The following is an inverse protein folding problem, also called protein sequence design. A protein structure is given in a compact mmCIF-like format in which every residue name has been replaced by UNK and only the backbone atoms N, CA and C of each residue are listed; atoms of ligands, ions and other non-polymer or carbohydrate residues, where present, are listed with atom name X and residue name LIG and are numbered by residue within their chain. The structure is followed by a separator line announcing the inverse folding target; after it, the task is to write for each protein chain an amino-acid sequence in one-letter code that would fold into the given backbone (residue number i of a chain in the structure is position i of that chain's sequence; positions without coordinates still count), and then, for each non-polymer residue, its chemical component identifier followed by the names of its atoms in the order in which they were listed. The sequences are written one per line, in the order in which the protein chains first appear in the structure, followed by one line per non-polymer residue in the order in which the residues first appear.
data_IF_805170129374
#
_entry.id   IF_805170129374
#
_cell.length_a   1.000
_cell.length_b   1.000
_cell.length_c   1.000
_cell.angle_alpha   90.00
_cell.angle_beta   90.00
_cell.angle_gamma   90.00
#
_symmetry.space_group_name_H-M   'P 1'
#
loop_
_entity.id
_entity.type
_entity.pdbx_description
1 polymer ?
#
# COMPACT_ATOMS: atom_id res chain seq x y z
N UNK A 1 -52.25 -27.01 -2.35
CA UNK A 1 -51.04 -25.96 -1.89
C UNK A 1 -49.55 -25.93 -1.86
N UNK A 2 -49.10 -25.03 -2.61
CA UNK A 2 -47.69 -25.81 -2.51
C UNK A 2 -46.73 -24.13 -1.96
N UNK A 3 -46.20 -24.30 -0.50
CA UNK A 3 -45.38 -23.70 0.30
C UNK A 3 -44.41 -23.30 -0.71
N UNK A 4 -44.06 -21.82 -1.23
CA UNK A 4 -42.96 -21.88 -1.91
C UNK A 4 -42.25 -21.45 -0.94
N UNK A 5 -40.93 -22.20 0.23
CA UNK A 5 -39.76 -21.65 0.91
C UNK A 5 -39.13 -20.95 -0.04
N UNK A 6 -38.66 -19.56 -0.25
CA UNK A 6 -37.88 -18.53 -0.81
C UNK A 6 -36.96 -18.70 0.40
N UNK A 7 -35.39 -19.42 0.27
CA UNK A 7 -34.67 -19.53 0.94
C UNK A 7 -33.84 -18.43 0.79
N UNK A 8 -33.45 -17.20 1.35
CA UNK A 8 -32.97 -15.86 1.05
C UNK A 8 -31.65 -16.37 2.00
N UNK A 9 -30.49 -17.06 1.09
CA UNK A 9 -29.24 -16.58 1.48
C UNK A 9 -28.42 -15.68 1.58
N UNK A 10 -28.59 -15.09 2.90
CA UNK A 10 -27.83 -13.86 3.71
C UNK A 10 -26.41 -13.94 3.35
N UNK A 11 -25.88 -13.57 2.47
CA UNK A 11 -24.48 -13.40 2.40
C UNK A 11 -23.93 -12.33 3.34
N UNK A 12 -23.11 -13.00 4.02
CA UNK A 12 -22.40 -12.00 4.89
C UNK A 12 -21.01 -11.60 3.74
N UNK A 13 -21.31 -10.73 3.29
CA UNK A 13 -20.14 -9.76 2.67
C UNK A 13 -19.27 -8.91 3.89
N UNK A 14 -17.94 -9.92 4.32
CA UNK A 14 -16.89 -9.60 5.05
C UNK A 14 -16.30 -8.21 4.83
N UNK A 15 -16.92 -6.92 5.15
CA UNK A 15 -16.46 -5.44 4.85
C UNK A 15 -15.19 -5.47 5.78
N UNK A 16 -13.67 -5.67 4.35
CA UNK A 16 -12.40 -5.94 5.25
C UNK A 16 -12.22 -4.00 4.90
N UNK A 17 -11.66 -3.52 5.81
CA UNK A 17 -11.54 -1.91 5.72
C UNK A 17 -10.35 -1.70 5.29
N UNK A 18 -9.61 -1.64 4.16
CA UNK A 18 -8.10 -1.53 4.54
C UNK A 18 -7.99 0.03 4.68
N UNK A 19 -6.62 0.02 5.76
CA UNK A 19 -6.33 1.24 5.72
C UNK A 19 -5.09 1.57 4.99
N UNK A 20 -5.87 2.61 4.42
CA UNK A 20 -5.29 3.47 3.26
C UNK A 20 -4.65 4.96 3.45
N UNK A 21 -3.50 5.27 2.93
CA UNK A 21 -2.80 6.44 3.09
C UNK A 21 -2.71 6.95 1.99
N UNK A 22 -1.99 8.30 1.93
CA UNK A 22 -1.71 9.13 1.21
C UNK A 22 -0.61 9.40 0.65
N UNK A 23 0.33 9.12 2.10
CA UNK A 23 2.02 9.05 1.17
C UNK A 23 2.97 7.72 1.52
N UNK A 24 3.71 7.40 1.12
CA UNK A 24 4.46 6.24 1.71
C UNK A 24 5.71 6.40 0.72
N UNK A 25 6.52 5.45 1.88
CA UNK A 25 8.41 5.67 1.10
C UNK A 25 9.17 4.21 1.79
N UNK A 26 10.02 3.83 1.29
CA UNK A 26 10.93 2.54 1.37
C UNK A 26 12.04 3.04 2.32
N UNK A 27 12.55 2.22 2.94
CA UNK A 27 13.66 2.33 3.79
C UNK A 27 13.87 1.38 3.96
N UNK A 28 15.52 1.53 4.61
CA UNK A 28 16.47 -0.31 4.89
C UNK A 28 16.63 0.80 6.69
N UNK A 29 16.99 -0.79 7.10
CA UNK A 29 17.64 -1.12 8.32
C UNK A 29 18.81 -0.39 8.67
N UNK A 30 19.24 -0.08 9.39
CA UNK A 30 20.41 0.45 9.87
C UNK A 30 20.75 0.22 11.19
N UNK A 31 21.85 -0.21 11.44
CA UNK A 31 22.40 -0.38 13.21
C UNK A 31 23.35 0.55 13.77
N UNK A 32 22.84 1.00 14.79
CA UNK A 32 24.18 2.12 15.38
C UNK A 32 23.91 1.02 16.64
N UNK A 33 25.20 0.41 16.77
CA UNK A 33 25.12 -0.85 17.98
C UNK A 33 24.22 -1.80 17.77
N UNK A 34 23.48 -1.40 18.99
CA UNK A 34 21.71 -2.34 19.59
C UNK A 34 20.96 -1.96 18.53
N UNK A 35 20.90 -0.05 18.56
CA UNK A 35 19.80 0.54 17.96
C UNK A 35 19.46 0.27 16.64
N UNK A 36 18.23 0.01 16.62
CA UNK A 36 18.19 0.14 15.29
C UNK A 36 17.27 1.32 14.80
N UNK A 37 17.66 1.48 13.84
CA UNK A 37 17.46 3.22 12.37
C UNK A 37 16.79 2.69 11.36
N UNK A 38 16.10 4.09 10.76
CA UNK A 38 15.14 3.66 9.47
C UNK A 38 16.20 4.85 9.04
N UNK A 39 17.06 4.42 8.03
CA UNK A 39 17.63 5.05 6.50
C UNK A 39 16.13 5.35 5.23
N UNK A 40 16.50 6.30 5.26
CA UNK A 40 15.41 6.74 3.44
C UNK A 40 16.02 5.89 2.55
N UNK A 41 15.36 5.34 1.70
CA UNK A 41 15.82 4.58 0.77
C UNK A 41 14.80 5.57 -0.78
N UNK A 42 15.51 6.64 -1.45
CA UNK A 42 14.99 7.42 -2.52
C UNK A 42 14.51 6.68 -3.68
N UNK A 43 15.58 6.02 -4.13
CA UNK A 43 15.58 4.92 -5.18
C UNK A 43 14.24 3.52 -5.40
N UNK A 44 15.00 2.78 -3.81
CA UNK A 44 13.45 2.03 -3.87
C UNK A 44 12.32 2.62 -3.75
N UNK A 45 12.06 3.62 -3.02
CA UNK A 45 10.69 4.65 -2.96
C UNK A 45 10.28 4.96 -4.46
N UNK A 46 11.32 5.64 -5.61
CA UNK A 46 10.85 5.76 -6.95
C UNK A 46 10.32 4.02 -7.85
N UNK A 47 10.94 3.34 -7.44
CA UNK A 47 10.85 1.96 -8.08
C UNK A 47 10.18 1.22 -7.57
N UNK A 48 9.34 1.48 -6.43
CA UNK A 48 7.96 0.59 -5.59
C UNK A 48 6.87 2.06 -6.05
N UNK A 49 6.97 2.90 -6.30
CA UNK A 49 6.00 4.01 -6.89
C UNK A 49 5.64 3.51 -7.96
N UNK A 50 6.66 3.47 -8.88
CA UNK A 50 6.26 3.09 -10.57
C UNK A 50 5.69 1.26 -10.66
N UNK A 51 6.13 0.70 -9.73
CA UNK A 51 5.40 -0.57 -9.63
C UNK A 51 3.93 -0.35 -9.11
N UNK A 52 3.70 0.60 -7.63
CA UNK A 52 2.59 0.42 -7.18
C UNK A 52 1.65 1.03 -8.57
N UNK A 53 2.05 2.13 -9.09
CA UNK A 53 1.07 2.73 -9.82
C UNK A 53 0.74 2.03 -10.52
N UNK A 54 1.27 0.91 -11.24
CA UNK A 54 0.74 -0.17 -12.57
C UNK A 54 -0.46 -0.88 -11.92
N UNK A 55 -0.13 -1.20 -10.58
CA UNK A 55 -0.97 -2.35 -10.01
C UNK A 55 -2.32 -2.50 -10.43
N UNK A 56 -2.77 -3.53 -10.83
CA UNK A 56 -4.35 -3.55 -10.84
C UNK A 56 -4.72 -5.58 -10.81
N UNK A 57 -5.66 -5.41 -9.08
CA UNK A 57 -5.18 -6.65 -8.86
C UNK A 57 -6.84 -7.04 -8.13
N UNK A 58 -7.75 -5.74 -8.72
CA UNK A 58 -8.96 -6.38 -9.02
C UNK A 58 -9.96 -5.10 -8.92
N UNK A 59 -11.07 -4.68 -8.58
CA UNK A 59 -11.86 -3.34 -8.62
C UNK A 59 -11.60 -2.82 -7.47
N UNK A 60 -11.70 -3.29 -6.48
CA UNK A 60 -11.86 -1.70 -5.04
C UNK A 60 -10.76 -0.71 -5.57
N UNK A 61 -11.03 0.43 -4.62
CA UNK A 61 -10.30 1.48 -4.47
C UNK A 61 -8.50 1.19 -4.03
N UNK A 62 -8.40 0.33 -3.35
CA UNK A 62 -7.06 -0.32 -2.65
C UNK A 62 -6.89 -1.79 -3.88
N UNK A 63 -7.12 -1.83 -4.80
CA UNK A 63 -6.98 -2.69 -6.04
C UNK A 63 -6.06 -2.39 -7.23
N UNK A 64 -5.73 -0.39 -7.27
CA UNK A 64 -5.28 0.23 -8.00
C UNK A 64 -5.06 1.62 -7.51
N UNK A 65 -4.20 2.36 -7.82
CA UNK A 65 -3.17 3.30 -7.44
C UNK A 65 -3.40 4.33 -9.40
N UNK A 66 -4.22 5.26 -9.43
CA UNK A 66 -4.55 5.51 -10.97
C UNK A 66 -3.46 6.95 -10.47
N UNK A 67 -3.43 7.08 -9.64
CA UNK A 67 -2.63 8.98 -8.75
C UNK A 67 -1.54 9.09 -7.81
N UNK A 68 -1.11 7.55 -8.51
CA UNK A 68 0.50 7.02 -7.52
C UNK A 68 1.15 8.00 -8.48
N UNK A 69 2.30 8.79 -7.74
CA UNK A 69 2.89 9.94 -8.33
C UNK A 69 4.45 9.64 -7.66
N UNK A 70 5.63 9.42 -7.82
CA UNK A 70 6.84 10.16 -6.86
C UNK A 70 6.22 11.66 -7.00
N UNK A 71 6.87 12.43 -5.53
CA UNK A 71 6.76 13.49 -4.73
C UNK A 71 8.11 13.61 -3.85
N UNK A 72 8.11 15.05 -3.05
CA UNK A 72 8.70 15.03 -2.17
C UNK A 72 8.10 15.43 -1.06
N UNK A 73 8.52 14.84 0.30
CA UNK A 73 8.01 15.68 1.47
C UNK A 73 8.71 16.11 2.30
N UNK A 74 9.00 17.38 2.58
CA UNK A 74 10.45 18.04 3.43
C UNK A 74 11.82 17.60 2.53
N UNK A 75 12.71 16.63 2.92
CA UNK A 75 13.75 16.35 2.56
C UNK A 75 13.16 14.94 2.13
N UNK A 76 12.38 14.51 2.38
CA UNK A 76 12.02 12.52 1.95
C UNK A 76 11.76 12.37 0.88
N UNK A 77 11.83 11.72 -0.02
CA UNK A 77 11.28 11.28 -1.51
C UNK A 77 9.83 10.48 -0.92
N UNK A 78 8.75 10.21 -1.60
CA UNK A 78 7.88 9.68 -1.01
C UNK A 78 6.81 9.10 -2.68
N UNK A 79 6.12 8.57 -2.17
CA UNK A 79 4.88 8.36 -3.49
C UNK A 79 3.53 9.22 -2.86
N UNK A 80 3.16 9.51 -3.88
CA UNK A 80 2.06 10.00 -3.36
C UNK A 80 0.85 9.83 -4.21
N UNK A 81 -0.45 9.47 -2.89
CA UNK A 81 -2.11 9.41 -3.44
C UNK A 81 -2.89 9.89 -3.12
N UNK A 82 -3.17 11.29 -3.29
CA UNK A 82 -4.25 12.16 -3.05
C UNK A 82 -5.89 11.61 -2.77
N UNK A 83 -6.09 10.75 -3.52
CA UNK A 83 -7.32 9.16 -3.51
C UNK A 83 -7.00 7.97 -2.33
N UNK A 84 -6.18 8.42 -1.90
CA UNK A 84 -6.21 7.24 -0.95
C UNK A 84 -5.80 5.73 -1.04
N UNK A 85 -5.22 5.76 -1.86
CA UNK A 85 -4.83 4.20 -2.82
C UNK A 85 -3.96 3.28 -2.37
N UNK A 86 -3.36 3.75 -1.19
CA UNK A 86 -2.00 3.17 -0.75
C UNK A 86 -2.03 1.80 0.38
N UNK A 87 -2.07 1.00 -0.03
CA UNK A 87 -2.18 -0.03 1.34
C UNK A 87 -0.98 -0.36 1.76
N UNK A 88 -1.06 -0.40 3.24
CA UNK A 88 0.41 -0.82 3.71
C UNK A 88 1.25 -1.91 3.74
N UNK A 89 0.54 -2.79 3.63
CA UNK A 89 1.03 -4.29 3.59
C UNK A 89 1.37 -4.05 2.02
N UNK A 90 0.89 -4.03 0.98
CA UNK A 90 0.91 -4.21 -0.81
C UNK A 90 1.99 -3.22 -0.31
N UNK A 91 2.25 -1.88 0.15
CA UNK A 91 3.33 -1.01 -0.13
C UNK A 91 4.77 -1.67 0.32
N UNK A 92 4.67 -2.21 1.61
CA UNK A 92 6.05 -2.76 1.98
C UNK A 92 6.30 -4.15 1.03
N UNK A 93 5.18 -4.93 0.64
CA UNK A 93 5.82 -5.95 -0.28
C UNK A 93 6.66 -5.38 -1.55
N UNK A 94 5.81 -4.43 -2.19
CA UNK A 94 6.39 -3.81 -3.17
C UNK A 94 8.02 -3.03 -2.79
N UNK A 95 8.09 -2.51 -1.50
CA UNK A 95 9.46 -2.02 -1.28
C UNK A 95 10.89 -3.18 -1.57
N UNK A 96 10.34 -4.12 -0.13
CA UNK A 96 11.31 -5.13 -0.58
C UNK A 96 11.52 -5.80 -1.99
N UNK A 97 10.30 -5.93 -2.84
CA UNK A 97 10.82 -6.17 -4.36
C UNK A 97 12.10 -5.12 -5.09
N UNK A 98 11.97 -4.37 -4.58
CA UNK A 98 12.87 -3.25 -5.32
C UNK A 98 14.16 -3.38 -4.17
N UNK A 99 14.42 -3.94 -2.83
CA UNK A 99 15.77 -4.31 -2.67
C UNK A 99 15.49 -3.29 -0.80
N UNK A 100 14.72 -2.55 -0.72
CA UNK A 100 14.75 -1.65 0.68
C UNK A 100 14.02 -2.82 1.84
N UNK A 101 14.15 -2.98 2.88
CA UNK A 101 14.03 -3.70 4.34
C UNK A 101 12.31 -3.62 4.34
N UNK A 102 11.90 -2.63 4.19
CA UNK A 102 10.67 -2.04 5.01
C UNK A 102 9.82 -0.87 4.04
N UNK A 103 8.55 -0.98 4.17
CA UNK A 103 7.92 0.18 3.60
C UNK A 103 7.24 1.00 4.59
N UNK A 104 6.66 2.10 4.59
CA UNK A 104 6.03 3.32 5.56
C UNK A 104 4.96 3.89 4.91
N UNK A 105 3.78 3.63 5.07
CA UNK A 105 2.68 4.20 4.81
C UNK A 105 1.87 5.25 5.89
N UNK A 106 1.48 6.26 5.42
CA UNK A 106 0.58 7.14 5.97
C UNK A 106 -0.42 8.25 6.28
#
# INVERSE_FOLDING_TARGET
MQLKAIFMALTLTSCVAANLHVYARCVNRVFNGLQEEAEENPKATEDACARYRNRNTGNNQWDKCPDCTPGVRGDVRVCNSPGKHIGGDEWEYYCKQVGADYGSAS
#
